data_IF_922579644989
#
_entry.id   IF_922579644989
#
_cell.length_a   1.000
_cell.length_b   1.000
_cell.length_c   1.000
_cell.angle_alpha   90.00
_cell.angle_beta   90.00
_cell.angle_gamma   90.00
#
_symmetry.space_group_name_H-M   'P 1'
#
loop_
_entity.id
_entity.type
_entity.pdbx_description
1 polymer ?
#
# COMPACT_ATOMS: atom_id res chain seq x y z
N UNK A 1 12.21 -14.06 -17.08
CA UNK A 1 11.56 -14.03 -16.01
C UNK A 1 10.27 -13.30 -16.81
N UNK A 2 9.04 -14.35 -15.63
CA UNK A 2 8.01 -13.89 -16.20
C UNK A 2 7.57 -12.36 -15.06
N UNK A 3 7.30 -11.37 -16.50
CA UNK A 3 6.43 -9.96 -15.81
C UNK A 3 5.94 -9.85 -14.35
N UNK A 4 5.51 -11.07 -14.09
CA UNK A 4 4.44 -11.26 -12.96
C UNK A 4 5.33 -11.76 -11.85
N UNK A 5 6.60 -12.20 -11.88
CA UNK A 5 7.06 -12.71 -11.03
C UNK A 5 8.30 -11.17 -10.69
N UNK A 6 8.85 -10.43 -11.97
CA UNK A 6 9.30 -9.65 -11.75
C UNK A 6 8.70 -8.22 -11.17
N UNK A 7 7.94 -8.17 -11.11
CA UNK A 7 6.87 -7.43 -10.31
C UNK A 7 6.77 -7.37 -8.87
N UNK A 8 6.57 -8.25 -8.53
CA UNK A 8 6.43 -8.94 -6.88
C UNK A 8 8.23 -8.99 -6.57
N UNK A 9 9.34 -8.82 -7.15
CA UNK A 9 10.49 -8.63 -6.71
C UNK A 9 10.92 -7.27 -6.80
N UNK A 10 10.56 -6.97 -8.10
CA UNK A 10 10.55 -4.95 -7.60
C UNK A 10 10.09 -4.86 -6.59
N UNK A 11 8.87 -5.25 -5.84
CA UNK A 11 8.50 -4.69 -4.68
C UNK A 11 8.78 -5.28 -3.59
N UNK A 12 9.25 -6.09 -3.50
CA UNK A 12 10.65 -6.52 -2.35
C UNK A 12 11.27 -5.76 -2.12
N UNK A 13 12.28 -5.02 -3.20
CA UNK A 13 13.46 -4.64 -3.37
C UNK A 13 13.37 -3.26 -3.18
N UNK A 14 11.98 -2.80 -3.75
CA UNK A 14 12.20 -1.30 -3.42
C UNK A 14 10.89 -0.71 -1.89
N UNK A 15 10.61 -2.12 -1.16
CA UNK A 15 9.97 -1.54 0.21
C UNK A 15 11.08 -0.71 1.14
N UNK A 16 12.38 -1.10 1.58
CA UNK A 16 12.96 -0.45 1.85
C UNK A 16 13.68 0.90 1.59
N UNK A 17 13.80 0.91 0.29
CA UNK A 17 13.65 2.48 -0.07
C UNK A 17 12.49 3.25 -0.57
N UNK A 18 11.29 2.56 -0.46
CA UNK A 18 9.96 3.51 -0.44
C UNK A 18 9.62 4.39 1.33
N UNK A 19 10.14 2.96 2.05
CA UNK A 19 9.94 3.70 3.18
C UNK A 19 11.30 4.33 3.50
N UNK A 20 12.46 4.43 3.02
CA UNK A 20 13.36 5.25 3.40
C UNK A 20 14.16 4.54 4.77
N UNK A 21 14.85 5.53 5.20
CA UNK A 21 15.65 5.44 6.64
C UNK A 21 14.58 5.09 7.86
N UNK A 22 13.48 5.51 7.41
CA UNK A 22 12.80 5.43 8.91
C UNK A 22 12.86 5.58 10.11
N UNK A 23 13.22 5.27 11.46
CA UNK A 23 13.58 5.19 12.67
C UNK A 23 14.87 5.86 12.61
N UNK A 24 15.72 4.93 12.04
CA UNK A 24 17.07 5.27 11.85
C UNK A 24 17.45 6.84 11.91
N UNK A 25 16.77 7.38 10.72
CA UNK A 25 17.39 8.93 10.26
C UNK A 25 17.44 9.48 11.91
N UNK A 26 16.54 9.59 12.41
CA UNK A 26 16.22 10.73 14.03
C UNK A 26 17.77 9.86 14.67
N UNK A 27 17.38 8.82 14.81
CA UNK A 27 19.28 8.50 15.61
C UNK A 27 20.82 8.99 15.27
N UNK A 28 20.59 8.81 13.52
CA UNK A 28 21.71 9.03 12.87
C UNK A 28 21.92 11.01 12.98
N UNK A 29 20.84 11.65 13.14
CA UNK A 29 20.60 12.92 12.93
C UNK A 29 21.45 13.31 14.67
N UNK A 30 20.78 12.99 15.28
CA UNK A 30 21.15 13.08 16.76
C UNK A 30 22.57 12.75 17.58
N UNK A 31 23.05 11.98 16.29
CA UNK A 31 24.73 11.45 16.79
C UNK A 31 25.57 12.38 16.00
N UNK A 32 25.09 12.85 14.85
CA UNK A 32 25.18 14.04 14.34
C UNK A 32 24.95 15.73 15.04
N UNK A 33 24.41 15.86 16.55
CA UNK A 33 24.61 17.54 16.67
C UNK A 33 23.43 17.97 16.40
N UNK A 34 22.19 16.87 15.43
CA UNK A 34 21.16 18.18 15.80
C UNK A 34 20.18 17.83 16.53
N UNK A 35 19.66 18.94 17.18
CA UNK A 35 18.92 19.04 18.08
C UNK A 35 16.95 18.76 17.44
N UNK A 36 16.38 18.12 18.40
CA UNK A 36 15.20 17.28 18.64
C UNK A 36 14.07 18.38 17.57
N UNK A 37 14.11 19.08 17.85
CA UNK A 37 13.30 20.67 17.15
C UNK A 37 13.63 20.41 15.85
N UNK A 38 14.94 20.39 15.32
CA UNK A 38 15.18 20.99 13.55
C UNK A 38 14.79 18.68 13.02
N UNK A 39 15.29 17.93 13.73
CA UNK A 39 14.60 16.47 13.52
C UNK A 39 13.11 16.37 13.54
N UNK A 40 12.05 17.31 13.93
CA UNK A 40 11.32 17.17 14.15
C UNK A 40 10.14 18.55 13.26
N UNK A 41 11.16 19.22 12.87
CA UNK A 41 11.04 20.50 11.93
C UNK A 41 11.19 19.92 10.31
N UNK A 42 12.00 18.97 10.08
CA UNK A 42 12.57 17.85 8.99
C UNK A 42 11.04 17.23 8.60
N UNK A 43 10.66 16.39 9.66
CA UNK A 43 9.63 15.68 9.34
C UNK A 43 8.50 16.39 9.31
N UNK A 44 8.18 17.39 9.55
CA UNK A 44 7.09 18.36 9.64
C UNK A 44 6.95 18.50 7.60
N UNK A 45 8.35 19.36 7.57
CA UNK A 45 7.81 20.10 6.09
C UNK A 45 8.23 19.00 4.83
N UNK A 46 8.87 17.49 5.60
CA UNK A 46 8.50 16.41 4.62
C UNK A 46 6.76 16.11 4.15
N UNK A 47 6.46 15.76 5.78
CA UNK A 47 4.84 15.02 6.03
C UNK A 47 3.72 16.20 4.75
N UNK A 48 4.02 17.66 5.19
CA UNK A 48 3.49 18.58 4.81
C UNK A 48 3.32 18.78 2.83
N UNK A 49 4.78 18.62 2.33
CA UNK A 49 4.79 18.79 1.14
C UNK A 49 4.41 17.20 0.58
N UNK A 50 4.40 16.01 1.19
CA UNK A 50 3.76 14.92 0.94
C UNK A 50 2.20 15.14 0.58
N UNK A 51 1.20 15.86 1.64
CA UNK A 51 0.68 16.40 1.85
C UNK A 51 -0.27 16.96 0.50
N UNK A 52 0.23 18.19 0.84
CA UNK A 52 -0.08 19.15 -0.65
C UNK A 52 0.50 18.55 -2.27
N UNK A 53 1.46 17.59 -2.74
CA UNK A 53 2.01 17.30 -3.75
C UNK A 53 1.49 15.51 -4.15
N UNK A 54 0.93 14.98 -3.06
CA UNK A 54 -0.04 13.92 -3.28
C UNK A 54 -0.63 13.44 -4.68
N UNK A 55 -1.79 14.32 -4.85
CA UNK A 55 -2.86 14.15 -5.73
C UNK A 55 -2.08 14.83 -7.36
N UNK A 56 -1.53 16.24 -7.04
CA UNK A 56 -0.55 16.32 -8.14
C UNK A 56 -0.25 15.37 -9.21
N UNK A 57 0.52 14.55 -7.99
CA UNK A 57 2.00 13.28 -8.65
C UNK A 57 0.92 12.14 -9.24
N UNK A 58 -0.18 11.87 -8.37
CA UNK A 58 -1.26 10.88 -8.91
C UNK A 58 -1.51 11.37 -10.51
N UNK A 59 -1.98 12.02 -10.55
CA UNK A 59 -2.00 13.14 -11.78
C UNK A 59 -1.17 12.82 -13.07
N UNK A 60 -0.33 12.71 -12.89
CA UNK A 60 1.36 13.09 -13.58
C UNK A 60 1.44 11.66 -13.40
N UNK A 61 1.03 10.59 -12.60
CA UNK A 61 1.69 9.42 -13.12
C UNK A 61 0.52 8.35 -14.09
N UNK A 62 -0.76 9.33 -13.81
CA UNK A 62 -2.30 8.94 -15.04
C UNK A 62 -2.07 9.07 -16.50
N UNK A 63 -1.18 10.78 -16.76
CA UNK A 63 -0.43 11.33 -18.03
C UNK A 63 0.98 10.59 -18.14
N UNK A 64 1.68 10.30 -17.36
CA UNK A 64 3.11 9.78 -18.07
C UNK A 64 2.71 8.69 -18.74
N UNK A 65 3.46 8.45 -20.09
CA UNK A 65 3.61 7.22 -20.86
C UNK A 65 5.09 6.15 -20.40
N UNK A 66 5.92 7.58 -19.15
CA UNK A 66 7.32 6.69 -19.26
C UNK A 66 6.87 6.51 -17.81
N UNK A 67 6.10 5.30 -17.35
CA UNK A 67 5.92 4.90 -15.77
C UNK A 67 7.15 4.54 -15.18
N UNK A 68 7.67 3.67 -16.03
CA UNK A 68 9.13 2.61 -15.32
C UNK A 68 10.27 3.80 -15.50
N UNK A 69 10.56 4.66 -16.18
CA UNK A 69 11.77 5.96 -16.21
C UNK A 69 11.47 6.18 -15.01
N UNK A 70 10.03 7.13 -14.42
CA UNK A 70 9.53 7.43 -13.64
C UNK A 70 10.43 6.88 -11.90
N UNK A 71 9.83 5.50 -11.97
CA UNK A 71 10.08 4.54 -10.98
C UNK A 71 11.54 4.82 -10.72
N UNK A 72 12.28 4.70 -12.08
CA UNK A 72 13.83 4.33 -12.22
C UNK A 72 14.17 6.35 -11.23
N UNK A 73 13.67 6.86 -12.00
CA UNK A 73 14.56 8.40 -11.60
C UNK A 73 13.91 8.33 -10.27
N UNK A 74 12.83 7.94 -9.53
CA UNK A 74 12.50 8.12 -8.04
C UNK A 74 13.71 7.68 -7.18
N UNK A 75 13.95 5.82 -7.47
CA UNK A 75 14.55 5.27 -7.34
C UNK A 75 16.17 5.53 -6.97
N UNK A 76 16.79 6.52 -7.80
CA UNK A 76 18.15 6.95 -8.20
C UNK A 76 18.42 7.68 -7.34
N UNK A 77 16.97 8.69 -7.35
CA UNK A 77 17.13 10.04 -6.33
C UNK A 77 16.62 9.66 -4.84
N UNK A 78 15.72 8.82 -4.56
CA UNK A 78 16.10 8.23 -3.02
C UNK A 78 17.50 7.71 -2.60
N UNK A 79 18.25 7.06 -3.33
CA UNK A 79 19.78 6.39 -3.24
C UNK A 79 20.57 7.42 -2.98
N UNK A 80 20.81 8.49 -4.13
CA UNK A 80 21.18 9.64 -4.04
C UNK A 80 21.29 10.71 -2.86
N UNK A 81 19.88 11.01 -2.72
CA UNK A 81 19.91 11.65 -1.42
C UNK A 81 20.07 10.83 -0.06
N UNK A 82 20.05 9.89 -0.14
CA UNK A 82 20.44 8.82 1.22
C UNK A 82 21.60 8.88 1.30
N UNK A 83 22.40 8.42 0.27
CA UNK A 83 23.74 8.17 0.58
C UNK A 83 24.51 9.16 0.36
N UNK A 84 24.32 10.67 -0.59
CA UNK A 84 24.92 12.10 -0.11
C UNK A 84 24.49 12.82 1.20
N UNK A 85 23.19 12.26 2.08
CA UNK A 85 23.12 12.80 3.58
C UNK A 85 24.02 12.29 4.79
N UNK A 86 24.38 10.60 4.12
CA UNK A 86 25.11 10.19 4.79
C UNK A 86 26.61 11.11 5.40
N UNK A 87 27.14 11.68 4.12
CA UNK A 87 28.10 12.27 3.98
C UNK A 87 28.03 13.77 4.27
N UNK A 88 26.80 14.33 4.27
CA UNK A 88 26.83 16.00 4.64
C UNK A 88 25.67 15.67 5.38
N UNK A 89 25.57 15.36 6.73
CA UNK A 89 24.86 15.56 7.76
C UNK A 89 24.62 17.05 7.92
N UNK A 90 24.08 18.16 7.59
CA UNK A 90 23.89 19.35 7.99
C UNK A 90 22.33 19.71 8.01
N UNK A 91 21.94 20.39 8.46
CA UNK A 91 20.09 20.65 8.56
C UNK A 91 19.80 21.32 7.15
N UNK A 92 19.82 22.09 6.55
CA UNK A 92 19.80 22.39 4.82
C UNK A 92 19.87 21.14 4.11
N UNK A 93 21.32 20.28 3.97
CA UNK A 93 20.71 19.09 3.03
C UNK A 93 19.99 18.33 3.30
N UNK A 94 20.10 17.88 4.59
CA UNK A 94 19.32 17.23 4.96
C UNK A 94 17.54 17.35 5.01
N UNK A 95 17.23 18.46 5.08
CA UNK A 95 15.85 19.05 4.89
C UNK A 95 15.50 19.20 3.12
N UNK A 96 16.39 19.06 2.41
CA UNK A 96 16.29 19.23 1.08
C UNK A 96 16.36 18.00 0.51
N UNK A 97 17.14 16.61 1.27
CA UNK A 97 17.02 15.34 0.95
C UNK A 97 15.83 14.30 1.23
N UNK A 98 15.60 14.73 3.01
CA UNK A 98 14.64 14.33 2.71
C UNK A 98 12.99 14.44 2.33
N UNK A 99 13.05 15.89 1.81
CA UNK A 99 12.18 16.42 1.20
C UNK A 99 11.95 15.57 -0.21
N UNK A 100 13.20 15.67 -0.88
CA UNK A 100 13.54 14.93 -2.12
C UNK A 100 12.91 13.05 -1.78
N UNK A 101 13.24 12.74 -1.30
CA UNK A 101 12.99 11.20 -0.48
C UNK A 101 11.33 11.08 -0.51
N UNK A 102 10.81 11.97 0.36
CA UNK A 102 9.33 11.97 0.46
C UNK A 102 8.72 12.62 -0.52
N UNK A 103 9.28 13.08 -1.43
CA UNK A 103 8.64 13.34 -2.68
C UNK A 103 8.62 12.08 -3.74
N UNK A 104 9.30 11.34 -3.87
CA UNK A 104 9.78 9.61 -4.22
C UNK A 104 8.76 9.07 -4.19
N UNK A 105 9.01 8.91 -2.49
CA UNK A 105 8.06 7.99 -1.81
C UNK A 105 6.79 8.08 -2.29
N UNK A 106 5.61 9.28 -2.09
CA UNK A 106 4.76 9.96 -3.08
C UNK A 106 4.25 9.81 -4.43
N UNK A 107 5.22 9.39 -5.46
CA UNK A 107 5.22 8.88 -6.42
C UNK A 107 4.83 7.63 -6.62
N UNK A 108 5.94 6.79 -5.52
CA UNK A 108 6.16 5.39 -6.09
C UNK A 108 4.65 4.31 -5.43
N UNK A 109 4.07 4.74 -5.24
CA UNK A 109 2.90 3.78 -4.80
C UNK A 109 1.58 3.90 -6.12
N UNK A 110 1.81 5.53 -6.40
CA UNK A 110 0.19 5.24 -7.71
C UNK A 110 1.38 4.90 -8.67
N UNK A 111 2.55 4.61 -8.89
CA UNK A 111 3.59 4.27 -10.27
C UNK A 111 3.33 2.70 -10.24
N UNK A 112 3.21 2.56 -9.01
CA UNK A 112 3.54 1.17 -8.99
C UNK A 112 2.14 0.34 -9.30
N UNK A 113 1.14 0.95 -8.40
CA UNK A 113 -0.06 0.69 -8.62
C UNK A 113 -0.90 0.50 -10.32
N UNK A 114 -0.40 1.38 -10.84
CA UNK A 114 -0.78 1.87 -12.59
C UNK A 114 0.25 1.07 -13.52
N UNK A 115 1.77 0.70 -12.78
CA UNK A 115 2.53 -0.19 -13.24
C UNK A 115 1.80 -1.91 -13.54
N UNK A 116 1.52 -1.94 -12.66
CA UNK A 116 1.09 -3.42 -11.69
C UNK A 116 0.19 -4.00 -12.88
N UNK A 117 -1.29 -2.91 -12.92
CA UNK A 117 -2.27 -2.67 -13.46
C UNK A 117 -2.21 -2.61 -14.76
N UNK A 118 -1.71 -1.68 -15.75
CA UNK A 118 -1.07 -1.74 -16.93
C UNK A 118 -0.63 -3.15 -17.70
N UNK A 119 0.65 -3.74 -16.56
CA UNK A 119 0.90 -5.24 -17.63
C UNK A 119 -0.08 -6.60 -17.08
N UNK A 120 -0.66 -6.23 -15.88
CA UNK A 120 -1.54 -7.99 -15.58
C UNK A 120 -3.00 -7.58 -16.38
N UNK A 121 -3.27 -5.91 -16.88
CA UNK A 121 -4.61 -6.11 -16.56
C UNK A 121 -5.78 -6.20 -15.58
N UNK A 122 -6.95 -5.88 -15.98
CA UNK A 122 -8.00 -6.11 -14.95
C UNK A 122 -8.27 -7.25 -13.65
N UNK A 123 -8.38 -8.25 -15.27
CA UNK A 123 -8.60 -9.81 -14.37
C UNK A 123 -8.05 -9.88 -13.29
N UNK A 124 -6.63 -10.11 -13.25
CA UNK A 124 -5.22 -10.28 -12.78
C UNK A 124 -4.77 -9.18 -11.98
N UNK A 125 -5.60 -8.12 -11.72
CA UNK A 125 -5.01 -7.20 -10.81
C UNK A 125 -4.94 -7.74 -9.68
N UNK A 126 -6.57 -7.82 -8.63
CA UNK A 126 -6.52 -8.23 -7.37
C UNK A 126 -5.58 -9.45 -6.82
N UNK A 127 -5.42 -10.44 -7.83
CA UNK A 127 -4.25 -11.56 -7.35
C UNK A 127 -2.71 -11.02 -7.73
N UNK A 128 -2.44 -10.39 -8.60
CA UNK A 128 -1.14 -9.35 -8.62
C UNK A 128 -0.72 -8.55 -7.46
N UNK A 129 -1.54 -7.59 -6.93
CA UNK A 129 -1.66 -6.63 -6.13
C UNK A 129 -1.35 -7.60 -4.60
N UNK A 130 -2.35 -8.72 -4.36
CA UNK A 130 -1.78 -9.13 -3.17
C UNK A 130 -0.14 -10.31 -2.87
N UNK A 131 0.06 -10.59 -3.83
CA UNK A 131 1.44 -10.91 -4.16
C UNK A 131 2.32 -10.00 -4.33
N UNK A 132 2.01 -8.89 -4.51
CA UNK A 132 2.89 -7.68 -4.59
C UNK A 132 3.10 -7.65 -3.25
N UNK A 133 1.97 -6.83 -2.59
CA UNK A 133 1.99 -6.66 -1.15
C UNK A 133 2.51 -7.48 -0.15
N UNK A 134 2.56 -9.06 -0.65
CA UNK A 134 3.00 -9.95 -0.04
C UNK A 134 4.40 -9.81 0.26
N UNK A 135 4.88 -9.41 -1.32
CA UNK A 135 6.53 -9.69 -1.59
C UNK A 135 7.23 -8.05 -0.74
N UNK A 136 6.21 -7.53 -0.54
CA UNK A 136 6.86 -5.34 0.01
C UNK A 136 7.01 -6.37 1.47
N UNK A 137 5.75 -6.58 2.09
CA UNK A 137 6.25 -7.02 3.59
C UNK A 137 7.38 -7.79 3.86
N UNK A 138 7.20 -8.82 2.69
CA UNK A 138 8.78 -9.77 2.90
C UNK A 138 9.78 -8.70 2.63
N UNK A 139 10.00 -8.16 1.85
CA UNK A 139 11.23 -6.83 1.83
C UNK A 139 11.41 -6.02 2.52
N UNK A 140 10.59 -5.30 3.73
CA UNK A 140 10.58 -4.45 4.82
C UNK A 140 11.03 -5.34 5.89
N UNK A 141 10.72 -6.42 6.01
CA UNK A 141 11.23 -7.64 6.92
C UNK A 141 12.67 -7.88 7.23
N UNK A 142 12.97 -8.12 5.62
CA UNK A 142 14.25 -8.21 5.23
C UNK A 142 15.21 -7.51 5.70
N UNK A 143 15.00 -6.15 4.74
CA UNK A 143 15.71 -4.88 5.54
C UNK A 143 16.15 -4.90 6.51
N UNK A 144 14.87 -4.37 7.59
CA UNK A 144 14.68 -4.55 8.93
C UNK A 144 15.70 -5.69 9.48
N UNK A 145 15.50 -6.73 9.32
CA UNK A 145 16.51 -7.85 9.84
C UNK A 145 18.05 -7.35 9.46
N UNK A 146 18.00 -7.03 8.50
CA UNK A 146 19.84 -7.05 7.76
C UNK A 146 20.17 -5.69 8.46
N UNK A 147 19.24 -4.48 8.26
CA UNK A 147 19.68 -3.34 9.11
C UNK A 147 20.12 -3.50 10.51
N UNK A 148 19.85 -4.47 11.41
CA UNK A 148 20.04 -4.17 12.41
C UNK A 148 20.91 -5.25 12.79
N UNK A 149 21.04 -6.55 11.89
CA UNK A 149 22.30 -6.75 12.50
C UNK A 149 23.63 -6.43 11.75
N UNK A 150 23.49 -5.83 10.92
CA UNK A 150 24.54 -4.89 10.32
C UNK A 150 24.86 -3.80 11.05
N UNK A 151 23.72 -2.98 11.61
CA UNK A 151 23.80 -2.11 12.85
C UNK A 151 24.88 -2.24 13.79
N UNK A 152 24.51 -3.74 14.34
CA UNK A 152 25.47 -4.08 15.35
C UNK A 152 27.06 -4.80 15.09
N UNK A 153 27.03 -4.52 13.84
CA UNK A 153 28.54 -4.94 13.60
C UNK A 153 29.59 -3.67 13.05
N UNK A 154 28.67 -3.11 12.13
CA UNK A 154 29.39 -1.76 11.59
C UNK A 154 28.86 -0.67 11.29
N UNK A 155 27.80 -0.55 12.75
CA UNK A 155 27.22 0.53 13.15
C UNK A 155 26.03 1.37 12.38
N UNK A 156 25.71 2.76 12.37
CA UNK A 156 24.25 3.14 11.52
C UNK A 156 24.37 3.47 10.19
N UNK A 157 26.39 3.89 9.88
CA UNK A 157 26.09 3.73 8.81
C UNK A 157 26.05 2.52 7.26
N UNK A 158 26.24 1.05 8.14
CA UNK A 158 25.34 0.27 7.05
C UNK A 158 23.44 0.63 6.61
N UNK A 159 22.78 1.10 7.16
CA UNK A 159 21.89 0.83 6.76
C UNK A 159 21.65 2.07 5.68
N UNK A 160 22.79 2.93 5.38
CA UNK A 160 22.68 4.03 4.53
C UNK A 160 23.40 2.88 2.92
N UNK A 161 23.89 1.96 3.21
CA UNK A 161 24.48 0.77 2.28
C UNK A 161 23.31 -0.06 1.97
N UNK A 162 22.74 -0.42 2.95
CA UNK A 162 21.65 -1.47 2.80
C UNK A 162 20.30 -0.99 1.77
N UNK A 163 19.81 0.02 2.18
CA UNK A 163 18.81 1.04 1.28
C UNK A 163 19.50 1.06 0.08
N UNK A 164 20.43 1.63 -0.72
CA UNK A 164 21.63 1.47 -1.55
C UNK A 164 21.60 0.24 -2.04
N UNK A 165 21.83 -0.91 -1.41
CA UNK A 165 22.19 -1.83 -2.02
C UNK A 165 20.52 -2.57 -2.51
N UNK A 166 20.13 -2.31 -1.88
CA UNK A 166 18.13 -2.52 -2.29
C UNK A 166 17.58 -1.91 -3.60
N UNK A 167 18.10 -0.44 -3.15
CA UNK A 167 17.41 0.31 -4.57
C UNK A 167 18.51 -0.21 -5.69
N UNK A 168 19.86 -0.78 -5.62
CA UNK A 168 20.32 -1.61 -7.00
C UNK A 168 19.39 -2.55 -7.71
N UNK A 169 18.87 -3.67 -6.68
CA UNK A 169 18.29 -4.39 -7.06
C UNK A 169 16.67 -4.53 -7.58
N UNK A 170 16.57 -3.47 -6.77
CA UNK A 170 15.37 -2.36 -7.48
C UNK A 170 15.58 -2.21 -8.58
N UNK A 171 16.64 -1.50 -9.28
CA UNK A 171 17.14 -1.25 -10.63
C UNK A 171 17.03 -2.31 -11.87
N UNK A 172 17.96 -3.67 -11.35
CA UNK A 172 17.83 -4.94 -11.87
C UNK A 172 16.57 -4.98 -12.36
N UNK A 173 15.57 -5.03 -11.32
CA UNK A 173 14.29 -5.75 -11.77
C UNK A 173 13.79 -4.95 -12.57
N UNK A 174 13.86 -3.11 -12.73
CA UNK A 174 12.97 -2.26 -13.78
C UNK A 174 13.88 -2.74 -15.27
N UNK A 175 15.29 -3.10 -15.40
CA UNK A 175 15.59 -3.52 -16.28
C UNK A 175 15.42 -4.87 -17.12
N UNK A 176 14.63 -5.86 -16.07
CA UNK A 176 14.15 -7.47 -16.43
C UNK A 176 12.94 -6.45 -17.22
N UNK A 177 11.90 -5.35 -16.52
CA UNK A 177 10.79 -5.25 -17.02
C UNK A 177 10.66 -4.38 -17.92
N UNK A 178 11.78 -3.94 -18.64
CA UNK A 178 12.27 -3.19 -19.84
C UNK A 178 11.00 -3.61 -20.97
N UNK A 179 11.42 -4.98 -21.37
CA UNK A 179 10.47 -5.38 -22.68
C UNK A 179 8.72 -5.59 -22.18
N UNK A 180 8.82 -5.64 -21.19
CA UNK A 180 7.20 -6.37 -20.70
C UNK A 180 6.31 -4.88 -21.20
N UNK A 181 5.18 -5.55 -21.97
CA UNK A 181 4.12 -4.52 -22.08
C UNK A 181 3.59 -3.73 -21.18
N UNK A 182 3.32 -2.35 -21.17
CA UNK A 182 2.33 -1.51 -20.88
C UNK A 182 1.22 -0.87 -21.13
N UNK A 183 -0.19 -1.48 -21.18
CA UNK A 183 -1.11 -1.05 -21.05
C UNK A 183 -1.76 0.55 -20.68
N UNK A 184 -1.14 1.58 -21.04
CA UNK A 184 -0.99 2.61 -20.07
C UNK A 184 -2.85 3.49 -20.24
N UNK A 185 -3.61 2.76 -20.84
CA UNK A 185 -4.79 3.31 -20.91
C UNK A 185 -5.60 2.55 -19.68
N UNK A 186 -5.22 1.24 -19.49
CA UNK A 186 -5.88 0.48 -18.66
C UNK A 186 -5.03 1.24 -17.49
N UNK A 187 -4.10 1.09 -17.03
CA UNK A 187 -2.84 1.57 -15.71
C UNK A 187 -3.48 3.09 -15.50
N UNK A 188 -4.22 3.72 -15.95
CA UNK A 188 -5.28 5.02 -15.11
C UNK A 188 -7.02 4.50 -15.54
N UNK A 189 -7.11 3.15 -16.07
CA UNK A 189 -8.60 2.93 -15.55
C UNK A 189 -9.99 2.77 -16.94
N UNK A 190 -9.18 3.19 -17.92
CA UNK A 190 -9.79 2.51 -19.36
C UNK A 190 -10.27 1.14 -19.25
N UNK A 191 -11.67 1.21 -19.75
CA UNK A 191 -12.21 -0.06 -20.47
C UNK A 191 -12.01 -0.20 -21.71
N UNK A 192 -11.13 -1.53 -21.70
CA UNK A 192 -11.24 -2.32 -23.19
C UNK A 192 -12.64 -2.78 -23.79
N UNK A 193 -13.23 -1.73 -24.43
CA UNK A 193 -14.25 -2.23 -25.68
C UNK A 193 -13.72 -3.10 -26.38
N UNK A 194 -13.91 -4.80 -26.62
CA UNK A 194 -14.19 -5.10 -27.47
C UNK A 194 -14.34 -4.76 -28.67
N UNK A 195 -14.35 -4.59 -30.09
CA UNK A 195 -15.62 -3.88 -31.41
C UNK A 195 -15.61 -5.34 -31.50
N UNK A 196 -17.32 -5.55 -31.28
CA UNK A 196 -17.87 -6.29 -31.97
C UNK A 196 -18.24 -6.28 -33.38
N UNK A 197 -17.47 -7.52 -34.28
CA UNK A 197 -16.80 -6.94 -35.62
C UNK A 197 -18.64 -6.24 -36.22
N UNK A 198 -18.86 -5.51 -37.12
CA UNK A 198 -19.89 -5.00 -37.75
C UNK A 198 -20.70 -6.20 -38.48
N UNK A 199 -20.35 -7.08 -39.02
CA UNK A 199 -20.87 -8.41 -39.75
C UNK A 199 -20.51 -9.98 -38.73
N UNK A 200 -21.76 -10.29 -38.64
CA UNK A 200 -21.64 -11.14 -37.74
C UNK A 200 -21.78 -13.17 -38.44
N UNK A 201 -20.88 -12.54 -39.71
CA UNK A 201 -21.15 -13.95 -40.47
C UNK A 201 -19.64 -14.40 -41.17
N UNK A 202 -18.82 -14.98 -40.57
CA UNK A 202 -17.79 -15.55 -40.50
C UNK A 202 -17.17 -15.92 -39.31
N UNK A 203 -18.15 -16.97 -38.62
CA UNK A 203 -17.66 -17.31 -36.96
C UNK A 203 -16.19 -18.04 -37.14
N UNK A 204 -16.18 -18.91 -38.46
CA UNK A 204 -14.32 -19.54 -38.49
C UNK A 204 -13.62 -18.30 -38.64
N UNK A 205 -13.56 -16.86 -38.74
CA UNK A 205 -12.36 -16.11 -38.91
C UNK A 205 -12.24 -15.46 -37.70
N UNK A 206 -12.90 -15.28 -36.70
CA UNK A 206 -12.94 -15.03 -35.92
C UNK A 206 -12.01 -15.45 -34.43
N UNK A 207 -12.18 -17.51 -34.88
CA UNK A 207 -11.15 -17.73 -34.01
C UNK A 207 -9.49 -17.98 -34.52
N UNK A 208 -9.55 -17.28 -35.78
CA UNK A 208 -8.03 -16.87 -36.67
C UNK A 208 -8.05 -15.51 -36.11
N UNK A 209 -8.54 -14.76 -35.84
CA UNK A 209 -8.00 -13.45 -35.58
C UNK A 209 -7.66 -13.26 -33.79
N UNK A 210 -8.51 -14.12 -33.20
CA UNK A 210 -8.09 -13.93 -32.12
C UNK A 210 -6.82 -15.18 -31.19
N UNK A 211 -6.12 -15.56 -32.34
CA UNK A 211 -4.65 -16.22 -32.22
C UNK A 211 -3.45 -16.15 -32.59
N UNK A 212 -3.91 -14.54 -33.34
CA UNK A 212 -2.86 -13.45 -33.55
C UNK A 212 -2.62 -13.07 -32.54
N UNK A 213 -1.18 -12.77 -32.27
CA UNK A 213 -0.68 -11.58 -31.07
C UNK A 213 -0.74 -10.08 -31.10
N UNK A 214 -1.36 -9.19 -31.95
CA UNK A 214 -0.79 -8.16 -32.78
C UNK A 214 -1.56 -7.04 -33.57
N UNK A 215 -2.79 -7.33 -33.90
CA UNK A 215 -3.68 -6.31 -34.41
C UNK A 215 -4.37 -5.80 -33.97
N UNK A 216 -3.80 -4.09 -33.46
CA UNK A 216 -4.43 -2.80 -33.72
C UNK A 216 -6.04 -2.78 -33.29
N UNK A 217 -5.97 -2.27 -31.56
CA UNK A 217 -7.20 -1.84 -31.35
C UNK A 217 -7.53 -0.71 -31.58
N UNK A 218 -8.37 0.00 -32.29
CA UNK A 218 -8.55 1.11 -32.26
C UNK A 218 -9.42 2.08 -31.02
N UNK A 219 -8.50 2.76 -30.59
CA UNK A 219 -8.95 3.21 -29.63
C UNK A 219 -10.07 4.21 -29.67
N UNK A 220 -11.12 4.67 -29.21
CA UNK A 220 -11.86 6.47 -29.42
C UNK A 220 -11.37 6.92 -28.10
N UNK A 221 -10.34 7.76 -28.81
CA UNK A 221 -9.78 9.47 -27.86
C UNK A 221 -10.89 10.20 -28.36
N UNK A 222 -11.59 10.80 -26.89
CA UNK A 222 -12.43 11.49 -26.75
C UNK A 222 -11.59 13.06 -26.33
N UNK A 223 -10.72 13.23 -27.22
CA UNK A 223 -10.25 14.58 -26.77
C UNK A 223 -11.09 15.77 -26.15
N UNK A 224 -10.69 16.41 -25.24
CA UNK A 224 -10.91 17.67 -24.42
C UNK A 224 -10.65 17.75 -23.30
N UNK A 225 -9.17 18.24 -23.17
CA UNK A 225 -8.37 18.41 -21.77
C UNK A 225 -9.43 19.22 -21.11
N UNK A 226 -10.50 19.94 -21.12
CA UNK A 226 -11.27 21.09 -20.13
C UNK A 226 -11.91 19.89 -19.31
N UNK A 227 -12.40 18.31 -20.25
CA UNK A 227 -13.73 17.74 -19.74
C UNK A 227 -12.72 17.33 -18.97
N UNK A 228 -11.35 16.75 -18.98
CA UNK A 228 -10.64 16.00 -18.02
C UNK A 228 -10.55 16.80 -16.26
N UNK A 229 -10.29 17.86 -16.31
CA UNK A 229 -10.32 18.59 -15.06
C UNK A 229 -11.52 18.16 -14.16
N UNK A 230 -12.64 18.66 -14.89
CA UNK A 230 -14.00 18.09 -14.70
C UNK A 230 -14.24 17.05 -14.20
N UNK A 231 -14.31 15.71 -15.30
CA UNK A 231 -13.88 14.30 -14.55
C UNK A 231 -12.94 14.38 -13.40
N UNK A 232 -11.44 14.74 -13.40
CA UNK A 232 -10.97 14.24 -11.89
C UNK A 232 -11.49 15.28 -10.56
N UNK A 233 -12.19 16.39 -10.46
CA UNK A 233 -13.19 16.75 -9.59
C UNK A 233 -14.40 16.21 -9.65
N UNK A 234 -14.84 15.31 -10.55
CA UNK A 234 -16.12 14.77 -10.28
C UNK A 234 -15.77 13.40 -9.59
N UNK A 235 -14.25 12.60 -9.86
CA UNK A 235 -13.90 11.33 -9.26
C UNK A 235 -13.19 11.61 -7.45
N UNK A 236 -12.97 12.60 -7.48
CA UNK A 236 -12.17 13.20 -6.47
C UNK A 236 -13.95 13.12 -5.08
N UNK A 237 -14.64 13.60 -5.86
CA UNK A 237 -15.87 14.07 -4.50
C UNK A 237 -16.80 13.04 -5.08
N UNK A 238 -16.42 11.53 -5.37
CA UNK A 238 -17.29 10.66 -5.99
C UNK A 238 -17.63 9.66 -4.29
N UNK A 239 -18.91 9.56 -4.47
CA UNK A 239 -19.32 9.03 -2.57
C UNK A 239 -18.63 7.74 -2.22
N UNK A 240 -17.95 7.05 -3.10
CA UNK A 240 -17.31 5.82 -2.40
C UNK A 240 -16.21 6.49 -1.95
N UNK A 241 -15.21 7.01 -3.18
CA UNK A 241 -14.16 7.52 -2.66
C UNK A 241 -13.74 7.97 -1.37
N UNK A 242 -15.12 9.07 -1.03
CA UNK A 242 -14.91 10.30 0.38
C UNK A 242 -15.38 9.27 1.10
N UNK A 243 -15.76 8.16 0.93
CA UNK A 243 -16.31 7.28 2.33
C UNK A 243 -14.81 6.61 2.53
N UNK A 244 -14.29 5.58 1.56
CA UNK A 244 -13.00 5.26 1.24
C UNK A 244 -11.95 6.03 2.08
N UNK A 245 -11.88 7.25 1.47
CA UNK A 245 -11.24 7.96 2.00
C UNK A 245 -11.14 8.71 3.52
N UNK A 246 -12.22 8.75 4.19
CA UNK A 246 -12.29 9.05 5.43
C UNK A 246 -12.37 7.98 6.37
N UNK A 247 -12.70 6.61 5.78
CA UNK A 247 -12.43 5.44 6.37
C UNK A 247 -11.08 4.85 6.79
N UNK A 248 -10.25 5.01 5.32
CA UNK A 248 -8.43 5.53 5.87
C UNK A 248 -7.98 6.42 6.62
N UNK A 249 -8.64 7.64 6.79
CA UNK A 249 -7.82 8.50 7.97
C UNK A 249 -8.47 8.11 8.98
N UNK A 250 -9.18 7.33 9.18
CA UNK A 250 -9.85 7.23 10.67
C UNK A 250 -9.04 5.49 10.98
N UNK A 251 -8.94 4.99 10.02
CA UNK A 251 -7.48 3.94 10.24
C UNK A 251 -6.53 4.11 11.01
N UNK A 252 -5.95 5.32 10.18
CA UNK A 252 -4.42 5.54 10.00
C UNK A 252 -4.47 6.22 11.22
N UNK A 253 -5.34 7.08 11.59
CA UNK A 253 -5.40 7.66 12.79
C UNK A 253 -5.55 6.98 14.08
N UNK A 254 -6.48 6.00 14.16
CA UNK A 254 -6.04 5.09 14.89
C UNK A 254 -4.88 3.87 15.43
N UNK A 255 -4.14 3.85 14.07
CA UNK A 255 -3.11 3.39 13.72
C UNK A 255 -1.96 3.44 14.34
N UNK A 256 -1.58 4.64 13.43
CA UNK A 256 -0.12 5.21 13.42
C UNK A 256 0.52 5.25 14.89
N UNK A 257 0.28 5.75 15.87
CA UNK A 257 0.38 6.22 17.71
C UNK A 257 0.58 4.58 17.88
N UNK A 258 0.03 3.72 18.00
CA UNK A 258 -0.20 2.17 18.44
C UNK A 258 1.27 1.90 18.68
N UNK A 259 1.89 1.30 17.66
CA UNK A 259 3.33 1.03 18.25
C UNK A 259 3.95 1.78 19.22
N UNK A 260 4.11 3.21 18.40
CA UNK A 260 5.13 3.91 19.40
C UNK A 260 4.81 3.90 20.69
N UNK A 261 3.71 4.30 21.53
CA UNK A 261 3.03 4.17 22.27
C UNK A 261 3.44 2.34 23.44
N UNK A 262 3.14 1.83 22.59
CA UNK A 262 3.50 0.77 23.17
C UNK A 262 4.93 0.28 23.16
N UNK A 263 5.96 0.31 22.80
CA UNK A 263 7.65 0.62 22.88
C UNK A 263 7.80 1.41 23.78
N UNK A 264 6.81 2.70 24.14
CA UNK A 264 7.17 3.41 25.28
C UNK A 264 6.62 3.27 26.92
N UNK A 265 5.47 2.19 26.84
CA UNK A 265 4.93 1.62 27.54
C UNK A 265 5.56 0.81 28.05
N UNK A 266 6.61 -0.18 27.22
CA UNK A 266 6.99 -0.98 27.55
C UNK A 266 8.45 -0.73 28.33
N UNK A 267 8.94 0.32 27.96
CA UNK A 267 10.43 0.98 28.40
C UNK A 267 9.84 1.26 29.61
N UNK A 268 8.62 1.93 29.85
CA UNK A 268 8.35 2.71 31.25
C UNK A 268 8.54 1.33 32.26
N UNK A 269 7.46 0.33 31.69
CA UNK A 269 7.33 -1.23 32.64
C UNK A 269 8.81 -1.92 32.81
N UNK A 270 10.16 -1.63 32.41
CA UNK A 270 11.12 -2.33 32.59
C UNK A 270 10.94 -3.51 31.51
N UNK A 271 10.19 -3.93 30.54
CA UNK A 271 10.01 -4.26 29.70
C UNK A 271 11.26 -5.08 28.72
N UNK A 272 11.56 -3.97 28.44
CA UNK A 272 12.14 -3.93 26.92
C UNK A 272 12.96 -2.80 27.40
N UNK A 273 14.77 -3.36 27.56
CA UNK A 273 15.66 -2.12 27.80
C UNK A 273 17.05 -2.03 26.37
N UNK A 274 16.52 -3.00 25.56
CA UNK A 274 17.45 -3.42 24.63
C UNK A 274 17.08 -2.88 23.42
N UNK A 275 15.63 -2.63 23.31
CA UNK A 275 15.23 -2.49 21.62
C UNK A 275 14.59 -3.70 20.91
N UNK A 276 15.13 -4.96 21.54
CA UNK A 276 14.25 -6.22 21.37
C UNK A 276 12.81 -6.26 21.04
N UNK A 277 12.32 -5.54 21.70
CA UNK A 277 10.55 -5.74 21.83
C UNK A 277 10.10 -4.98 20.57
N UNK A 278 10.90 -3.77 20.16
CA UNK A 278 10.55 -2.99 18.81
C UNK A 278 11.17 -3.78 17.92
N UNK A 279 12.11 -4.65 18.12
CA UNK A 279 12.26 -5.76 16.59
C UNK A 279 11.11 -6.70 16.33
N UNK A 280 11.18 -7.04 17.45
CA UNK A 280 10.00 -8.50 18.03
C UNK A 280 8.35 -7.81 16.98
N UNK A 281 8.27 -6.78 17.66
CA UNK A 281 7.04 -6.35 16.95
C UNK A 281 6.70 -6.12 15.80
N UNK A 282 7.64 -5.68 15.05
CA UNK A 282 8.25 -5.71 13.56
C UNK A 282 7.96 -7.12 12.82
N UNK A 283 8.51 -7.63 13.27
CA UNK A 283 8.64 -9.07 12.59
C UNK A 283 7.06 -9.69 12.75
N UNK A 284 6.91 -10.27 13.76
CA UNK A 284 5.65 -10.15 13.85
C UNK A 284 4.67 -9.53 13.17
N UNK A 285 4.51 -8.37 13.11
CA UNK A 285 3.21 -7.92 12.39
C UNK A 285 3.68 -8.18 10.76
N UNK A 286 4.91 -8.13 10.14
CA UNK A 286 5.32 -8.17 8.53
C UNK A 286 5.05 -9.78 8.38
N UNK A 287 5.14 -10.58 9.37
CA UNK A 287 5.28 -12.22 8.91
C UNK A 287 3.52 -12.36 9.18
N UNK A 288 3.15 -11.64 9.53
CA UNK A 288 1.29 -12.03 9.44
C UNK A 288 0.41 -10.94 8.18
N UNK A 289 1.50 -9.93 8.20
CA UNK A 289 1.23 -9.34 6.70
C UNK A 289 0.84 -10.05 5.16
N UNK A 290 2.69 -10.21 5.53
CA UNK A 290 2.49 -11.88 4.37
C UNK A 290 1.60 -12.68 4.50
N UNK A 291 1.37 -13.57 5.13
CA UNK A 291 0.12 -14.58 5.42
C UNK A 291 -1.12 -13.32 4.63
N UNK A 292 -1.67 -12.68 5.43
CA UNK A 292 -2.71 -12.29 4.93
C UNK A 292 -2.93 -11.62 3.66
N UNK A 293 -1.64 -10.75 3.42
CA UNK A 293 -2.28 -10.21 1.73
C UNK A 293 -1.97 -11.52 0.89
N UNK A 294 -1.34 -12.74 0.88
CA UNK A 294 -1.63 -13.65 0.63
C UNK A 294 -2.59 -14.76 0.16
N UNK A 295 -3.62 -14.73 1.56
CA UNK A 295 -4.99 -14.70 2.08
C UNK A 295 -5.73 -13.97 1.05
N UNK A 296 -5.75 -12.71 1.34
CA UNK A 296 -6.67 -12.44 0.50
C UNK A 296 -6.34 -12.41 -1.04
N UNK A 297 -5.39 -12.49 -1.80
CA UNK A 297 -5.52 -12.78 -2.79
C UNK A 297 -6.09 -14.03 -2.98
N UNK A 298 -6.04 -15.49 -2.59
CA UNK A 298 -6.83 -16.79 -2.58
C UNK A 298 -8.15 -16.18 -2.88
N UNK A 299 -8.44 -15.58 -1.97
CA UNK A 299 -9.94 -15.11 -1.67
C UNK A 299 -10.75 -14.20 -3.20
N UNK A 300 -9.93 -13.35 -3.57
CA UNK A 300 -10.17 -12.36 -4.82
C UNK A 300 -10.04 -13.12 -6.14
N UNK A 301 -8.88 -14.47 -5.93
CA UNK A 301 -9.03 -14.77 -7.29
C UNK A 301 -10.09 -16.10 -7.93
N UNK A 302 -10.96 -15.44 -9.06
CA UNK A 302 -12.15 -16.37 -9.64
C UNK A 302 -12.00 -17.05 -9.89
N UNK A 303 -10.40 -17.46 -11.03
CA UNK A 303 -10.13 -18.56 -12.06
C UNK A 303 -9.46 -19.67 -11.40
N UNK A 304 -9.37 -19.74 -10.17
CA UNK A 304 -8.88 -21.17 -9.25
C UNK A 304 -10.34 -21.70 -9.02
N UNK A 305 -11.26 -21.46 -9.19
CA UNK A 305 -12.55 -21.97 -9.15
C UNK A 305 -12.89 -23.08 -10.04
N UNK A 306 -12.63 -22.30 -11.07
CA UNK A 306 -13.08 -23.32 -12.59
C UNK A 306 -12.05 -24.02 -12.87
N UNK A 307 -10.73 -24.03 -12.41
CA UNK A 307 -9.54 -24.99 -12.41
C UNK A 307 -9.58 -26.42 -11.50
N UNK A 308 -9.73 -25.83 -10.33
CA UNK A 308 -10.31 -26.57 -9.33
C UNK A 308 -11.15 -28.21 -9.89
N UNK A 309 -12.10 -27.68 -9.89
CA UNK A 309 -13.03 -28.54 -10.44
C UNK A 309 -12.94 -29.39 -12.21
N UNK A 310 -12.22 -28.80 -12.47
CA UNK A 310 -11.55 -29.17 -13.82
C UNK A 310 -10.30 -30.65 -13.53
N UNK A 311 -9.62 -30.73 -12.32
CA UNK A 311 -8.76 -31.03 -12.57
C UNK A 311 -8.61 -32.32 -11.45
N UNK A 312 -9.49 -32.72 -11.24
CA UNK A 312 -10.29 -34.13 -10.13
C UNK A 312 -8.78 -34.17 -9.03
N UNK A 313 -8.59 -32.94 -8.43
CA UNK A 313 -7.45 -33.21 -7.54
C UNK A 313 -8.05 -33.24 -5.89
N UNK A 314 -8.28 -34.08 -4.75
CA UNK A 314 -8.19 -33.89 -3.76
C UNK A 314 -8.23 -32.55 -2.93
N UNK A 315 -9.50 -32.03 -2.89
CA UNK A 315 -9.08 -30.40 -2.63
C UNK A 315 -9.15 -30.61 -0.85
N UNK A 316 -7.77 -30.26 -0.25
CA UNK A 316 -7.79 -30.56 1.43
C UNK A 316 -8.82 -29.17 1.67
N UNK A 317 -9.51 -29.77 2.87
CA UNK A 317 -10.61 -29.13 3.54
C UNK A 317 -10.77 -27.64 3.73
N UNK A 318 -9.71 -26.54 3.30
CA UNK A 318 -9.64 -25.21 3.27
C UNK A 318 -9.54 -25.04 1.52
N UNK A 319 -9.28 -25.12 1.04
CA UNK A 319 -9.44 -24.96 -0.51
C UNK A 319 -11.38 -25.34 -0.72
N UNK A 320 -11.16 -26.64 0.00
CA UNK A 320 -13.12 -26.77 -0.43
C UNK A 320 -13.84 -25.35 0.58
N UNK A 321 -13.20 -24.84 1.87
CA UNK A 321 -14.01 -24.33 2.26
C UNK A 321 -14.01 -22.34 1.29
N UNK A 322 -12.96 -22.49 0.48
CA UNK A 322 -12.88 -20.91 -0.11
C UNK A 322 -13.89 -20.92 -1.40
N UNK A 323 -13.88 -22.39 -1.82
CA UNK A 323 -14.70 -22.58 -3.51
C UNK A 323 -16.38 -22.51 -2.25
N UNK A 324 -16.91 -22.81 -1.04
CA UNK A 324 -17.66 -23.00 -0.98
C UNK A 324 -18.32 -21.38 -0.85
N UNK A 325 -17.17 -20.79 -0.11
CA UNK A 325 -17.48 -19.00 0.31
C UNK A 325 -17.48 -18.38 -0.92
N UNK A 326 -16.82 -19.11 -2.00
CA UNK A 326 -17.10 -17.89 -3.45
C UNK A 326 -18.15 -18.22 -3.40
N UNK A 327 -18.67 -19.47 -3.77
CA UNK A 327 -20.16 -20.08 -4.51
C UNK A 327 -21.43 -19.18 -3.94
N UNK A 328 -21.17 -18.59 -2.80
CA UNK A 328 -22.37 -18.10 -1.98
C UNK A 328 -22.10 -16.20 -1.66
N UNK A 329 -21.06 -15.77 -2.04
CA UNK A 329 -20.71 -14.32 -1.60
C UNK A 329 -20.07 -13.79 -2.67
N UNK A 330 -20.50 -12.48 -3.29
CA UNK A 330 -19.79 -11.96 -4.57
C UNK A 330 -18.75 -11.24 -4.08
N UNK A 331 -17.48 -11.24 -4.71
CA UNK A 331 -16.73 -10.33 -4.96
C UNK A 331 -16.90 -9.39 -4.16
N UNK A 332 -17.20 -8.20 -4.36
CA UNK A 332 -17.77 -6.96 -3.54
C UNK A 332 -17.87 -7.27 -2.18
N UNK A 333 -18.93 -7.89 -1.99
CA UNK A 333 -18.97 -8.41 -0.63
C UNK A 333 -17.74 -8.72 0.38
N UNK A 334 -16.93 -9.86 -0.25
CA UNK A 334 -15.68 -10.26 -0.06
C UNK A 334 -14.76 -9.04 0.12
N UNK A 335 -14.88 -8.44 -0.59
CA UNK A 335 -14.06 -7.05 -0.10
C UNK A 335 -14.37 -5.86 1.06
N UNK A 336 -15.53 -5.76 0.70
CA UNK A 336 -16.53 -5.15 2.07
C UNK A 336 -16.15 -5.67 3.33
N UNK A 337 -16.15 -6.97 3.32
CA UNK A 337 -16.06 -7.70 4.47
C UNK A 337 -14.74 -7.56 4.89
N UNK A 338 -13.31 -8.28 4.36
CA UNK A 338 -12.12 -7.76 4.44
C UNK A 338 -11.61 -6.33 5.21
N UNK A 339 -12.29 -5.54 4.33
CA UNK A 339 -12.32 -4.18 4.76
C UNK A 339 -12.66 -3.46 5.99
N UNK A 340 -14.42 -4.28 6.43
CA UNK A 340 -14.57 -4.32 7.52
C UNK A 340 -13.91 -5.07 9.09
N UNK A 341 -13.19 -6.24 8.64
CA UNK A 341 -12.21 -6.75 9.80
C UNK A 341 -11.30 -5.80 9.77
N UNK A 342 -10.34 -5.39 8.94
CA UNK A 342 -9.21 -4.27 9.02
C UNK A 342 -9.92 -3.41 9.81
N UNK A 343 -10.44 -2.79 9.81
CA UNK A 343 -11.07 -1.96 10.85
C UNK A 343 -11.95 -2.29 12.48
N UNK A 344 -12.46 -3.32 12.29
CA UNK A 344 -12.94 -4.08 13.33
C UNK A 344 -11.63 -4.92 14.36
N UNK A 345 -10.57 -5.31 13.97
CA UNK A 345 -9.59 -6.00 14.39
C UNK A 345 -8.62 -4.57 15.16
N UNK A 346 -8.63 -3.41 14.36
CA UNK A 346 -8.03 -1.70 15.51
C UNK A 346 -9.00 -1.67 16.37
N UNK A 347 -10.36 -1.62 16.76
CA UNK A 347 -11.21 -1.46 17.73
C UNK A 347 -10.43 -2.49 18.84
N UNK A 348 -10.32 -3.85 18.55
CA UNK A 348 -9.82 -5.01 19.82
C UNK A 348 -8.63 -4.78 20.20
N UNK A 349 -7.68 -4.75 18.83
CA UNK A 349 -6.67 -4.41 19.51
C UNK A 349 -6.13 -3.07 20.26
N UNK A 350 -7.15 -2.39 20.48
CA UNK A 350 -6.34 -0.87 21.16
C UNK A 350 -7.34 -1.35 22.32
N UNK A 351 -8.17 -1.97 22.41
CA UNK A 351 -8.67 -2.84 24.10
C UNK A 351 -7.58 -3.03 24.44
N UNK A 352 -7.47 -4.69 23.68
CA UNK A 352 -6.09 -5.45 23.81
C UNK A 352 -5.19 -4.78 24.36
N UNK A 353 -4.64 -3.40 23.62
CA UNK A 353 -3.47 -2.56 23.89
C UNK A 353 -3.65 -1.73 25.65
N UNK A 354 -4.96 -2.01 25.69
CA UNK A 354 -5.53 -0.74 27.06
C UNK A 354 -5.36 -1.19 28.34
N UNK A 355 -5.71 -2.84 28.04
CA UNK A 355 -6.01 -3.75 29.31
C UNK A 355 -4.34 -4.68 29.38
N UNK A 356 -3.89 -5.02 28.70
CA UNK A 356 -2.92 -5.86 28.57
C UNK A 356 -1.00 -5.37 28.33
N UNK A 357 -0.59 -5.40 29.56
CA UNK A 357 0.52 -4.92 29.85
C UNK A 357 1.92 -5.83 29.41
N UNK A 358 2.13 -7.05 29.02
CA UNK A 358 2.67 -7.80 29.40
C UNK A 358 3.13 -8.46 27.75
N UNK A 359 4.03 -9.34 27.39
CA UNK A 359 4.87 -10.23 25.85
C UNK A 359 3.60 -10.47 25.32
N UNK A 360 2.61 -11.18 25.82
CA UNK A 360 1.45 -11.66 24.86
C UNK A 360 0.34 -11.03 24.87
N UNK A 361 -0.21 -10.19 25.50
CA UNK A 361 -0.99 -8.68 24.64
C UNK A 361 -0.09 -8.14 23.68
N UNK A 362 1.41 -7.82 23.51
CA UNK A 362 1.68 -7.36 22.21
C UNK A 362 2.01 -8.15 21.44
N UNK A 363 2.23 -9.30 21.56
CA UNK A 363 2.34 -10.54 20.26
C UNK A 363 0.46 -10.22 19.82
N UNK A 364 -0.46 -10.25 20.38
CA UNK A 364 -1.55 -10.40 19.79
C UNK A 364 -1.75 -8.91 19.05
N UNK A 365 -1.62 -7.88 20.16
CA UNK A 365 -1.41 -6.44 19.06
C UNK A 365 -0.72 -6.79 17.94
N UNK A 366 0.36 -7.17 17.76
CA UNK A 366 1.03 -7.16 15.97
C UNK A 366 0.83 -7.97 15.55
N UNK A 367 0.14 -9.14 16.12
CA UNK A 367 -1.08 -10.28 15.00
C UNK A 367 -2.09 -9.65 14.08
N UNK A 368 -3.07 -8.65 15.15
CA UNK A 368 -4.57 -7.84 14.66
C UNK A 368 -3.55 -6.55 13.92
N UNK A 369 -2.68 -5.96 13.92
CA UNK A 369 -1.43 -5.40 13.52
C UNK A 369 -1.94 -5.66 11.36
N UNK A 370 -0.83 -6.35 11.82
CA UNK A 370 -0.95 -7.44 10.58
C UNK A 370 -1.62 -7.88 9.94
N UNK A 371 -3.22 -8.35 10.38
CA UNK A 371 -4.38 -8.39 9.82
C UNK A 371 -4.96 -7.35 9.34
N UNK A 372 -4.64 -6.31 9.84
CA UNK A 372 -5.63 -4.71 9.50
C UNK A 372 -4.40 -4.01 8.18
N UNK A 373 -3.36 -4.10 8.59
CA UNK A 373 -2.48 -3.53 7.19
C UNK A 373 -2.02 -4.22 6.36
N UNK A 374 -2.38 -5.73 6.46
CA UNK A 374 -1.93 -6.81 5.47
C UNK A 374 -3.49 -6.75 4.64
N UNK A 375 -4.66 -6.28 4.99
CA UNK A 375 -5.96 -6.63 4.31
C UNK A 375 -6.01 -5.18 3.61
N UNK A 376 -5.82 -3.89 4.21
CA UNK A 376 -5.76 -2.52 3.57
C UNK A 376 -4.67 -2.60 2.49
N UNK A 377 -3.78 -3.18 2.64
CA UNK A 377 -2.29 -2.84 1.48
C UNK A 377 -2.85 -3.38 0.37
N UNK A 378 -3.94 -4.78 0.16
CA UNK A 378 -4.28 -5.29 -0.93
C UNK A 378 -5.78 -4.42 -1.44
N UNK A 379 -6.37 -4.34 -0.53
CA UNK A 379 -7.73 -4.18 -0.67
C UNK A 379 -7.67 -2.59 -1.30
N UNK A 380 -7.32 -1.04 -0.69
CA UNK A 380 -6.91 -0.13 -1.00
C UNK A 380 -6.97 0.27 -2.55
N UNK A 381 -6.07 -0.33 -3.48
CA UNK A 381 -5.23 -0.35 -4.33
C UNK A 381 -6.56 -0.77 -5.32
N UNK A 382 -6.91 -2.23 -4.97
CA UNK A 382 -7.76 -2.83 -6.17
C UNK A 382 -9.52 -1.64 -5.82
N UNK A 383 -9.74 -1.30 -4.72
CA UNK A 383 -11.21 -0.49 -4.46
C UNK A 383 -10.93 0.28 -4.99
N UNK A 384 -9.96 1.79 -5.16
CA UNK A 384 -9.97 2.29 -5.87
C UNK A 384 -10.09 2.51 -7.38
N UNK A 385 -9.22 1.72 -7.55
CA UNK A 385 -9.28 1.40 -9.32
C UNK A 385 -10.61 0.42 -9.63
N UNK A 386 -11.41 0.20 -9.25
CA UNK A 386 -12.72 -0.10 -9.37
C UNK A 386 -13.82 1.15 -9.11
N UNK A 387 -13.56 1.71 -8.09
CA UNK A 387 -14.59 2.80 -8.17
C UNK A 387 -13.71 3.95 -8.90
N UNK A 388 -12.99 4.01 -9.30
CA UNK A 388 -12.32 4.78 -10.72
C UNK A 388 -12.35 4.45 -11.86
N UNK A 389 -13.08 3.26 -12.30
CA UNK A 389 -12.97 2.34 -13.56
C UNK A 389 -14.23 3.50 -14.59
N UNK A 390 -12.90 3.75 -15.69
CA UNK A 390 -13.79 4.16 -16.98
C UNK A 390 -13.29 5.75 -16.52
N UNK A 391 -12.92 6.41 -15.29
CA UNK A 391 -12.18 8.09 -15.11
C UNK A 391 -11.52 8.55 -16.04
N UNK A 392 -10.48 7.30 -16.38
CA UNK A 392 -9.05 7.81 -16.28
C UNK A 392 -7.72 8.97 -15.41
N UNK A 393 -8.44 8.52 -13.99
CA UNK A 393 -7.85 9.06 -13.27
C UNK A 393 -7.77 8.14 -11.63
N UNK A 394 -7.55 6.89 -11.81
CA UNK A 394 -7.08 5.56 -11.20
C UNK A 394 -6.32 5.93 -10.20
N UNK A 395 -4.99 6.65 -11.03
CA UNK A 395 -3.66 6.79 -9.56
C UNK A 395 -3.82 8.03 -8.82
N UNK A 396 -4.32 9.44 -10.00
CA UNK A 396 -5.12 10.36 -8.62
C UNK A 396 -5.87 10.46 -7.68
N UNK A 397 -6.71 9.01 -7.81
CA UNK A 397 -7.87 8.85 -6.83
C UNK A 397 -7.09 8.28 -5.64
N UNK A 398 -6.11 7.19 -6.30
CA UNK A 398 -5.20 6.10 -4.91
C UNK A 398 -4.46 7.27 -4.33
N UNK A 399 -3.79 8.54 -5.02
CA UNK A 399 -2.96 9.03 -3.99
C UNK A 399 -3.97 10.09 -3.15
N UNK A 400 -5.08 10.61 -3.62
CA UNK A 400 -6.23 11.15 -2.75
C UNK A 400 -6.28 10.73 -1.32
N UNK A 401 -6.37 9.31 -1.92
CA UNK A 401 -7.13 8.07 -0.18
C UNK A 401 -5.69 8.26 0.06
N UNK A 402 -4.18 7.93 -0.19
CA UNK A 402 -3.25 7.75 0.57
C UNK A 402 -3.00 9.17 1.26
N UNK A 403 -2.98 10.30 0.32
CA UNK A 403 -3.17 11.37 1.41
C UNK A 403 -3.71 12.37 2.70
N UNK A 404 -5.35 11.48 2.68
CA UNK A 404 -6.63 11.14 3.64
C UNK A 404 -5.56 10.87 4.87
N UNK A 405 -5.22 9.34 4.15
CA UNK A 405 -4.71 8.36 4.97
C UNK A 405 -3.56 8.78 5.88
N UNK A 406 -2.47 9.64 5.32
CA UNK A 406 -1.12 10.17 5.52
C UNK A 406 -1.67 11.13 6.74
N UNK A 407 -2.51 12.74 6.56
CA UNK A 407 -3.42 13.17 7.23
C UNK A 407 -3.51 12.85 8.67
N UNK A 408 -4.63 11.50 8.71
CA UNK A 408 -4.86 10.98 9.43
C UNK A 408 -3.51 10.20 10.64
N UNK A 409 -2.73 9.40 9.96
CA UNK A 409 -1.02 8.65 10.44
C UNK A 409 -0.79 10.08 11.42
N UNK A 410 -0.44 11.23 10.55
CA UNK A 410 0.44 12.57 11.30
C UNK A 410 0.03 12.82 12.18
N UNK A 411 -1.89 13.03 12.04
CA UNK A 411 -2.41 13.39 13.56
C UNK A 411 -2.93 12.55 15.01
N UNK A 412 -2.31 11.09 14.15
CA UNK A 412 -2.19 10.08 15.39
C UNK A 412 -1.07 10.08 16.83
N UNK A 413 0.37 10.35 16.07
CA UNK A 413 0.97 10.56 16.87
C UNK A 413 0.53 11.60 18.36
N UNK A 414 0.12 12.66 17.54
CA UNK A 414 -0.34 13.98 18.63
C UNK A 414 -1.35 13.40 19.44
N UNK A 415 -2.15 13.17 18.96
CA UNK A 415 -3.30 12.31 19.57
C UNK A 415 -3.48 11.30 20.60
N UNK A 416 -2.33 10.40 20.06
CA UNK A 416 -2.20 9.19 21.19
C UNK A 416 -0.68 9.59 22.06
N UNK A 417 -0.20 10.96 21.73
CA UNK A 417 1.07 10.70 22.56
C UNK A 417 0.60 12.26 23.95
N UNK A 418 -0.45 13.12 23.10
CA UNK A 418 -1.41 14.08 23.84
C UNK A 418 -1.56 13.01 25.63
N UNK A 419 -2.51 12.47 24.70
CA UNK A 419 -3.29 11.89 25.70
C UNK A 419 -2.82 10.84 26.51
N UNK A 420 -1.85 10.04 26.15
CA UNK A 420 -0.68 9.35 26.65
C UNK A 420 -0.21 10.20 28.08
N UNK A 421 0.23 11.42 27.64
CA UNK A 421 0.83 12.19 28.64
C UNK A 421 0.30 12.79 29.96
N UNK A 422 -0.94 13.40 29.08
CA UNK A 422 -1.82 13.86 30.55
C UNK A 422 -2.66 13.10 31.08
N UNK A 423 -3.25 11.83 30.42
CA UNK A 423 -4.33 10.84 30.99
C UNK A 423 -3.92 9.61 31.08
N UNK A 424 -2.78 9.11 30.47
CA UNK A 424 -2.21 7.79 30.76
C UNK A 424 -2.58 7.08 29.41
N UNK A 425 -1.42 5.54 29.13
CA UNK A 425 -1.72 5.08 28.30
C UNK A 425 -3.12 4.32 28.21
N UNK A 426 -3.53 4.02 29.45
CA UNK A 426 -5.07 3.31 28.85
C UNK A 426 -5.78 4.27 28.20
N UNK A 427 -5.69 5.32 28.65
CA UNK A 427 -7.12 6.70 28.18
C UNK A 427 -6.11 6.39 26.42
N UNK A 428 -4.79 6.75 26.23
CA UNK A 428 -4.81 7.23 24.67
C UNK A 428 -5.55 5.97 24.08
N UNK A 429 -5.32 4.27 24.36
CA UNK A 429 -5.27 3.29 23.63
C UNK A 429 -6.96 3.00 23.42
N UNK A 430 -7.98 3.52 24.75
CA UNK A 430 -9.00 4.08 24.65
C UNK A 430 -9.61 4.89 23.39
N UNK A 431 -8.96 5.95 23.41
CA UNK A 431 -9.46 7.00 22.40
C UNK A 431 -8.64 6.51 21.10
N UNK A 432 -7.97 6.19 20.91
CA UNK A 432 -7.75 5.08 19.48
C UNK A 432 -8.56 4.22 19.09
N UNK A 433 -8.88 3.01 20.02
CA UNK A 433 -10.26 2.21 19.91
C UNK A 433 -11.40 3.23 18.86
N UNK A 434 -11.62 3.83 19.76
CA UNK A 434 -13.00 4.64 19.94
C UNK A 434 -13.10 5.21 18.11
N UNK A 435 -11.74 5.76 17.86
CA UNK A 435 -11.70 6.48 16.47
C UNK A 435 -11.79 5.07 15.73
N UNK A 436 -11.41 4.06 15.26
CA UNK A 436 -11.15 2.88 15.14
C UNK A 436 -13.16 2.66 14.70
N UNK A 437 -13.68 2.61 15.99
CA UNK A 437 -15.20 2.12 16.45
C UNK A 437 -15.53 3.34 15.35
N UNK A 438 -15.66 4.76 14.84
CA UNK A 438 -15.75 5.86 14.34
C UNK A 438 -16.05 5.18 12.64
N UNK A 439 -14.81 4.80 12.40
CA UNK A 439 -14.58 4.76 11.13
C UNK A 439 -15.08 2.94 11.05
N UNK A 440 -15.18 2.05 11.60
CA UNK A 440 -16.29 0.87 11.09
C UNK A 440 -18.13 1.19 11.42
N UNK A 441 -18.52 2.22 12.17
CA UNK A 441 -19.54 2.80 11.97
C UNK A 441 -19.83 3.25 10.62
N UNK A 442 -18.83 4.24 10.17
CA UNK A 442 -19.08 4.73 9.21
C UNK A 442 -18.99 3.98 7.80
N UNK A 443 -18.20 2.78 7.99
CA UNK A 443 -17.81 1.82 6.93
C UNK A 443 -18.98 0.39 6.77
N UNK A 444 -20.13 0.44 8.03
CA UNK A 444 -20.81 -0.23 8.27
C UNK A 444 -22.27 0.70 7.77
N UNK A 445 -22.77 1.84 7.80
CA UNK A 445 -23.31 2.22 7.54
C UNK A 445 -23.04 2.93 5.73
N UNK A 446 -22.28 2.95 5.48
CA UNK A 446 -21.92 3.34 3.75
C UNK A 446 -21.31 1.85 3.21
N UNK A 447 -21.30 0.90 3.14
CA UNK A 447 -20.74 0.00 2.82
C UNK A 447 -21.71 -0.46 1.43
N UNK A 448 -23.01 -0.49 2.25
CA UNK A 448 -23.71 -0.77 0.41
C UNK A 448 -23.85 0.42 -0.44
N UNK A 449 -23.00 1.13 -0.48
CA UNK A 449 -23.02 1.90 -1.72
C UNK A 449 -22.17 1.70 -2.76
N UNK A 450 -21.28 0.25 -2.20
CA UNK A 450 -20.15 -0.30 -3.18
C UNK A 450 -21.36 -1.34 -3.85
N UNK A 451 -21.72 -1.96 -2.99
CA UNK A 451 -22.63 -3.32 -3.87
C UNK A 451 -23.87 -2.95 -5.12
N UNK A 452 -23.87 -1.54 -5.57
CA UNK A 452 -24.51 -1.33 -6.82
C UNK A 452 -23.84 -1.80 -8.17
N UNK A 453 -22.85 -1.55 -7.71
CA UNK A 453 -21.80 -2.04 -8.67
C UNK A 453 -21.14 -3.48 -8.93
N UNK A 454 -21.67 -4.41 -7.97
CA UNK A 454 -21.59 -6.03 -8.35
C UNK A 454 -20.80 -6.70 -10.01
N UNK A 455 -21.56 -5.83 -10.54
CA UNK A 455 -21.37 -6.23 -12.42
C UNK A 455 -20.16 -5.75 -13.02
N UNK A 456 -19.84 -4.63 -12.35
CA UNK A 456 -18.16 -4.06 -12.60
C UNK A 456 -17.60 -4.74 -11.67
N UNK A 457 -17.66 -5.11 -10.51
CA UNK A 457 -16.56 -5.90 -9.79
C UNK A 457 -16.25 -7.15 -10.82
N UNK A 458 -17.59 -7.97 -11.10
CA UNK A 458 -17.37 -9.48 -11.23
C UNK A 458 -16.15 -9.55 -12.98
N UNK A 459 -16.30 -8.62 -13.62
CA UNK A 459 -15.37 -8.20 -14.57
C UNK A 459 -13.93 -7.76 -14.67
N UNK A 460 -13.95 -7.61 -13.48
CA UNK A 460 -12.33 -7.32 -12.53
C UNK A 460 -11.98 -7.78 -12.01
#
# INVERSE_FOLDING_TARGET
>A
MNSYNVLAWLNFFVADVRDGLGPYLGVFLKGHGFLEGQIGFIGTITSLSTLILGIPFGILVDKTHYKRTLITFCILMIMFSTLANYFYPTFIFTLLAQFSISLCAVFLAPAFAALTLGIVGQKAYAQQTSRNEAYKHAGTAFSAALSFVCALYFGIASIFAITTFMGIFSLLCLIFLRNAFINHEVARGAEVSLEKPKNPLNESKLEETLMQPQKTFKFKQNSNEQKASFKLFKAIFDKQLLVLSVVLFCFHLSNAAMLPLLSQRAHTLGVDSSGAYAAATIIIAQGTMIFVALFCGKFLDISQTQNAYKQNNILNSFNTLIIYIKTRVSKTQIILILMGISLFELLIRGLIAAYFENISGMIIVQILDGVGAGITGVIVPILVAFILRGSGHINAGLAFVMTCGGVGGALSGSLGGFIAQYYGYFMAYMALALVAGIGLVIWCLFANIFKNNDKRIQEF
#
